data_IF_676772728981
#
_entry.id   IF_676772728981
#
_cell.length_a   1.000
_cell.length_b   1.000
_cell.length_c   1.000
_cell.angle_alpha   90.00
_cell.angle_beta   90.00
_cell.angle_gamma   90.00
#
_symmetry.space_group_name_H-M   'P 1'
#
loop_
_entity.id
_entity.type
_entity.pdbx_description
1 polymer ?
#
# COMPACT_ATOMS: atom_id res chain seq x y z
N UNK A 1 1.12 -52.56 17.20
CA UNK A 1 0.27 -52.96 15.83
C UNK A 1 0.13 -51.71 15.34
N UNK A 2 0.87 -52.03 13.94
CA UNK A 2 0.89 -51.03 13.27
C UNK A 2 0.22 -51.36 11.91
N UNK A 3 -0.49 -49.86 11.69
CA UNK A 3 -1.28 -49.52 10.43
C UNK A 3 -0.84 -48.17 9.63
N UNK A 4 -0.59 -48.32 8.89
CA UNK A 4 -0.03 -47.47 7.28
C UNK A 4 -0.85 -46.63 6.98
N UNK A 5 -0.58 -45.82 7.04
CA UNK A 5 -1.18 -44.24 6.23
C UNK A 5 -0.30 -44.07 5.48
N UNK A 6 -0.56 -44.52 3.96
CA UNK A 6 -0.24 -44.15 3.05
C UNK A 6 0.32 -42.39 2.47
N UNK A 7 1.71 -42.02 2.26
CA UNK A 7 2.01 -41.40 1.53
C UNK A 7 1.22 -40.76 -0.03
N UNK A 8 0.46 -39.79 0.03
CA UNK A 8 -0.07 -39.14 -1.36
C UNK A 8 1.12 -38.13 -1.40
N UNK A 9 1.63 -38.35 -2.70
CA UNK A 9 2.62 -37.31 -3.25
C UNK A 9 1.98 -36.36 -4.19
N UNK A 10 2.38 -35.11 -4.82
CA UNK A 10 1.47 -34.05 -5.61
C UNK A 10 1.83 -34.59 -6.95
N UNK A 11 1.17 -34.43 -7.17
CA UNK A 11 0.19 -34.67 -9.11
C UNK A 11 1.12 -32.70 -9.29
N UNK A 12 2.39 -33.12 -10.34
CA UNK A 12 3.04 -32.30 -11.20
C UNK A 12 2.54 -32.17 -12.29
N UNK A 13 2.26 -31.27 -12.69
CA UNK A 13 1.59 -30.75 -14.19
C UNK A 13 2.72 -29.41 -14.63
N UNK A 14 3.48 -29.75 -15.61
CA UNK A 14 4.20 -28.95 -16.36
C UNK A 14 3.65 -28.89 -18.09
N UNK A 15 3.39 -28.16 -18.83
CA UNK A 15 3.63 -27.47 -19.83
C UNK A 15 2.14 -26.47 -20.46
N UNK A 16 2.66 -25.83 -21.39
CA UNK A 16 3.52 -24.73 -22.19
C UNK A 16 2.80 -23.89 -22.61
N UNK A 17 3.57 -22.44 -22.97
CA UNK A 17 2.55 -21.56 -23.37
C UNK A 17 2.10 -21.45 -24.59
N UNK A 18 0.55 -20.80 -24.77
CA UNK A 18 0.19 -20.63 -26.23
C UNK A 18 0.58 -19.21 -26.80
N UNK A 19 1.55 -19.64 -28.06
CA UNK A 19 2.06 -18.34 -28.36
C UNK A 19 0.65 -17.82 -29.76
N UNK A 20 0.63 -16.68 -29.31
CA UNK A 20 -0.57 -16.08 -30.50
C UNK A 20 0.36 -15.67 -31.44
N UNK A 21 0.15 -15.94 -33.36
CA UNK A 21 1.23 -15.86 -34.34
C UNK A 21 0.54 -14.34 -34.83
N UNK A 22 1.91 -13.67 -35.00
CA UNK A 22 1.49 -12.61 -35.57
C UNK A 22 1.48 -12.81 -37.65
N UNK A 23 0.13 -12.23 -37.59
CA UNK A 23 -0.01 -11.86 -39.35
C UNK A 23 0.42 -10.58 -40.16
N UNK A 24 1.48 -11.07 -40.47
CA UNK A 24 2.09 -10.19 -41.67
C UNK A 24 1.04 -10.05 -43.11
N UNK A 25 0.89 -8.64 -43.83
CA UNK A 25 1.73 -7.78 -44.02
C UNK A 25 0.38 -7.42 -45.61
N UNK A 26 0.59 -6.13 -46.39
CA UNK A 26 1.80 -5.64 -46.62
C UNK A 26 1.70 -4.35 -47.02
N UNK A 27 2.76 -3.81 -48.06
CA UNK A 27 2.96 -2.02 -48.08
C UNK A 27 2.45 -1.41 -49.28
N UNK A 28 2.62 -0.30 -48.87
CA UNK A 28 3.22 1.13 -49.55
C UNK A 28 2.00 1.85 -50.54
N UNK A 29 1.96 3.08 -51.29
CA UNK A 29 2.81 4.19 -50.70
C UNK A 29 2.49 5.10 -50.18
N UNK A 30 3.92 6.09 -50.16
CA UNK A 30 4.20 7.60 -49.56
C UNK A 30 3.27 9.06 -50.09
N UNK A 31 2.78 10.04 -49.28
CA UNK A 31 2.23 11.12 -49.50
C UNK A 31 2.42 11.80 -48.40
N UNK A 32 3.71 12.77 -48.65
CA UNK A 32 4.12 14.09 -48.17
C UNK A 32 2.70 14.78 -47.65
N UNK A 33 2.91 15.46 -47.02
CA UNK A 33 2.52 16.99 -47.00
C UNK A 33 2.82 17.57 -45.58
N UNK A 34 3.90 18.59 -45.78
CA UNK A 34 4.56 19.83 -44.89
C UNK A 34 3.44 20.44 -44.18
N UNK A 35 3.51 21.01 -43.70
CA UNK A 35 3.01 22.95 -43.24
C UNK A 35 1.88 23.38 -42.44
N UNK A 36 2.29 23.37 -41.73
CA UNK A 36 1.86 24.92 -40.32
C UNK A 36 0.20 25.49 -40.82
N UNK A 37 -0.45 25.62 -39.84
CA UNK A 37 -0.97 26.92 -39.08
C UNK A 37 -2.48 26.27 -37.71
N UNK A 38 -1.74 26.41 -36.16
CA UNK A 38 -2.37 26.34 -35.17
C UNK A 38 -3.55 27.48 -34.97
N UNK A 39 -4.88 27.17 -35.38
CA UNK A 39 -6.52 27.89 -34.95
C UNK A 39 -7.62 27.00 -35.84
N UNK A 40 -7.93 25.71 -35.28
CA UNK A 40 -9.09 25.84 -35.79
C UNK A 40 -9.74 24.47 -34.81
N UNK A 41 -11.14 24.02 -34.07
CA UNK A 41 -11.05 23.27 -33.61
C UNK A 41 -11.12 21.76 -34.45
N UNK A 42 -10.97 21.04 -34.22
CA UNK A 42 -11.31 19.88 -34.82
C UNK A 42 -12.67 19.55 -35.51
N UNK A 43 -12.81 19.67 -37.20
CA UNK A 43 -13.65 19.44 -37.72
C UNK A 43 -13.77 17.76 -38.38
N UNK A 44 -14.52 17.31 -37.49
CA UNK A 44 -15.01 15.89 -37.83
C UNK A 44 -15.72 15.62 -39.39
N UNK A 45 -14.92 15.51 -40.13
CA UNK A 45 -14.79 15.16 -41.33
C UNK A 45 -16.00 13.67 -41.76
N UNK A 46 -17.08 13.82 -41.85
CA UNK A 46 -17.79 12.68 -42.13
C UNK A 46 -17.69 12.35 -43.32
N UNK A 47 -17.48 11.10 -43.50
CA UNK A 47 -17.19 9.77 -44.33
C UNK A 47 -18.36 8.99 -44.55
N UNK A 48 -19.26 9.22 -45.54
CA UNK A 48 -20.15 8.29 -45.66
C UNK A 48 -20.02 6.83 -45.76
N UNK A 49 -20.56 5.83 -44.55
CA UNK A 49 -20.35 4.22 -44.69
C UNK A 49 -19.24 4.01 -43.99
N UNK A 50 -19.51 3.79 -42.76
CA UNK A 50 -18.64 3.21 -41.58
C UNK A 50 -18.81 3.08 -40.82
N UNK A 51 -19.80 2.07 -40.34
CA UNK A 51 -20.31 2.17 -38.63
C UNK A 51 -18.73 2.42 -37.43
N UNK A 52 -18.40 3.51 -37.33
CA UNK A 52 -17.54 4.04 -36.60
C UNK A 52 -18.50 3.99 -35.13
N UNK A 53 -17.95 2.81 -34.04
CA UNK A 53 -18.28 2.70 -33.10
C UNK A 53 -17.54 3.47 -32.43
N UNK A 54 -18.24 5.01 -32.00
CA UNK A 54 -17.64 5.51 -30.78
C UNK A 54 -17.12 4.44 -29.79
N UNK A 55 -16.48 3.62 -29.90
CA UNK A 55 -15.80 2.99 -28.15
C UNK A 55 -15.56 3.76 -27.45
N UNK A 56 -16.56 4.02 -26.22
CA UNK A 56 -16.75 4.71 -25.01
C UNK A 56 -15.25 4.82 -24.50
N UNK A 57 -14.63 6.04 -24.03
CA UNK A 57 -13.52 6.15 -23.33
C UNK A 57 -13.48 4.86 -22.38
N UNK A 58 -12.71 4.25 -22.24
CA UNK A 58 -12.79 2.54 -21.38
C UNK A 58 -12.06 3.33 -20.50
N UNK A 59 -13.39 3.95 -19.39
CA UNK A 59 -13.39 4.95 -17.95
C UNK A 59 -12.09 3.62 -16.97
N UNK A 60 -12.14 2.57 -17.21
CA UNK A 60 -11.60 1.21 -16.61
C UNK A 60 -10.12 0.97 -16.85
N UNK A 61 -9.45 1.76 -17.97
CA UNK A 61 -8.67 2.03 -18.45
C UNK A 61 -7.70 3.45 -17.92
N UNK A 62 -8.26 4.12 -17.57
CA UNK A 62 -8.05 5.49 -16.92
C UNK A 62 -7.90 5.52 -15.77
N UNK A 63 -9.02 4.76 -15.25
CA UNK A 63 -9.12 4.41 -13.33
C UNK A 63 -7.66 3.55 -13.09
N UNK A 64 -7.30 2.62 -13.88
CA UNK A 64 -6.40 1.41 -13.77
C UNK A 64 -4.84 2.21 -13.68
N UNK A 65 -5.11 3.51 -14.75
CA UNK A 65 -3.65 4.08 -14.98
C UNK A 65 -3.51 5.01 -14.01
N UNK A 66 -4.37 5.83 -13.39
CA UNK A 66 -4.58 6.65 -12.19
C UNK A 66 -4.01 6.00 -10.66
N UNK A 67 -4.60 4.45 -10.70
CA UNK A 67 -4.16 4.24 -9.49
C UNK A 67 -2.57 3.53 -9.67
N UNK A 68 -2.30 3.02 -10.94
CA UNK A 68 -0.78 2.63 -10.39
C UNK A 68 0.02 3.66 -10.44
N UNK A 69 -0.11 5.32 -10.47
CA UNK A 69 0.28 6.13 -10.05
C UNK A 69 0.43 6.85 -9.35
N UNK A 70 -0.62 6.42 -8.14
CA UNK A 70 -0.66 6.41 -6.40
C UNK A 70 -0.18 5.01 -5.73
N UNK A 71 0.47 4.28 -6.28
CA UNK A 71 1.70 2.95 -5.75
C UNK A 71 2.97 3.92 -5.48
N UNK A 72 3.31 4.66 -4.41
CA UNK A 72 4.32 4.96 -3.78
C UNK A 72 5.10 4.27 -2.49
N UNK A 73 6.79 4.83 -1.87
CA UNK A 73 7.28 3.90 -1.05
C UNK A 73 6.03 3.90 -0.10
N UNK A 74 5.43 4.89 0.93
CA UNK A 74 4.65 4.72 1.72
C UNK A 74 3.53 3.70 1.60
N UNK A 75 3.05 3.86 0.58
CA UNK A 75 1.61 2.54 -0.01
C UNK A 75 1.92 1.53 0.48
N UNK A 76 3.27 1.25 -0.40
CA UNK A 76 4.05 -0.55 0.27
C UNK A 76 4.25 -0.81 1.36
N UNK A 77 4.99 0.43 2.10
CA UNK A 77 5.22 0.53 3.66
C UNK A 77 4.18 -0.35 5.01
N UNK A 78 2.57 0.94 4.33
CA UNK A 78 1.61 0.20 4.80
C UNK A 78 1.30 -0.83 4.97
N UNK A 79 1.55 -1.45 3.09
CA UNK A 79 0.98 -2.79 3.27
C UNK A 79 2.19 -3.96 4.00
N UNK A 80 3.43 -3.68 4.63
CA UNK A 80 3.60 -4.67 5.37
C UNK A 80 4.11 -4.18 6.42
N UNK A 81 3.04 -3.32 7.20
CA UNK A 81 2.70 -3.29 8.49
C UNK A 81 2.08 -3.30 9.03
N UNK A 82 0.40 -3.62 8.02
CA UNK A 82 -0.57 -4.09 7.75
C UNK A 82 -0.48 -5.70 7.63
N UNK A 83 0.51 -6.39 6.93
CA UNK A 83 0.17 -7.88 7.05
C UNK A 83 0.15 -8.25 8.35
N UNK A 84 1.31 -8.13 9.29
CA UNK A 84 1.45 -8.85 10.26
C UNK A 84 0.22 -8.52 11.48
N UNK A 85 -0.44 -7.27 11.23
CA UNK A 85 -1.80 -6.93 11.98
C UNK A 85 -3.33 -7.85 11.51
N UNK A 86 -2.69 -7.83 10.10
CA UNK A 86 -4.15 -8.78 9.23
C UNK A 86 -3.57 -10.21 9.84
N UNK A 87 -2.75 -11.19 9.93
CA UNK A 87 -2.37 -11.86 10.17
C UNK A 87 -3.13 -12.63 11.44
N UNK A 88 -2.69 -11.44 12.41
CA UNK A 88 -3.34 -11.33 14.09
C UNK A 88 -4.82 -11.80 14.08
N UNK A 89 -5.25 -10.50 13.71
CA UNK A 89 -6.50 -10.21 13.59
C UNK A 89 -7.71 -11.03 13.07
N UNK A 90 -7.16 -11.69 12.35
CA UNK A 90 -7.91 -12.97 11.32
C UNK A 90 -7.85 -14.10 11.85
N UNK A 91 -7.16 -14.54 13.34
CA UNK A 91 -7.32 -15.58 14.32
C UNK A 91 -8.36 -14.98 15.22
N UNK A 92 -8.37 -13.59 15.91
CA UNK A 92 -9.71 -13.07 16.44
C UNK A 92 -11.30 -13.22 16.01
N UNK A 93 -10.76 -12.49 14.06
CA UNK A 93 -11.87 -13.23 14.21
C UNK A 93 -12.63 -14.00 13.37
N UNK A 94 -11.97 -15.25 13.38
CA UNK A 94 -12.60 -16.23 13.25
C UNK A 94 -12.69 -17.24 14.71
N UNK A 95 -12.20 -16.36 15.66
CA UNK A 95 -12.79 -17.18 16.93
C UNK A 95 -14.13 -16.46 17.44
N UNK A 96 -14.15 -15.12 17.04
CA UNK A 96 -15.49 -14.30 17.53
C UNK A 96 -16.61 -14.87 16.25
N UNK A 97 -16.38 -15.37 15.35
CA UNK A 97 -17.23 -15.86 14.21
C UNK A 97 -17.72 -17.55 15.03
N UNK A 98 -17.37 -17.88 15.91
CA UNK A 98 -17.48 -19.57 16.56
C UNK A 98 -18.54 -19.34 17.38
N UNK A 99 -19.38 -20.20 17.76
CA UNK A 99 -20.04 -20.14 19.10
C UNK A 99 -19.50 -20.07 20.24
N UNK A 100 -18.62 -20.25 20.43
CA UNK A 100 -18.01 -20.21 22.01
C UNK A 100 -17.71 -19.01 22.24
N UNK A 101 -18.13 -17.84 22.96
CA UNK A 101 -17.91 -16.59 22.93
C UNK A 101 -16.55 -16.80 24.54
N UNK A 102 -16.74 -17.70 24.97
CA UNK A 102 -15.48 -17.75 26.52
C UNK A 102 -13.93 -17.76 25.59
N UNK A 103 -13.96 -19.01 24.76
CA UNK A 103 -13.17 -19.27 24.28
C UNK A 103 -12.36 -17.70 23.17
N UNK A 104 -13.55 -17.39 22.66
CA UNK A 104 -13.45 -16.02 21.92
C UNK A 104 -12.51 -15.35 22.37
N UNK A 105 -12.98 -14.92 23.25
CA UNK A 105 -12.23 -13.43 24.56
C UNK A 105 -11.04 -13.71 24.77
N UNK A 106 -10.89 -15.21 25.14
CA UNK A 106 -9.42 -15.54 25.19
C UNK A 106 -8.96 -15.37 23.94
N UNK A 107 -8.90 -15.92 23.11
CA UNK A 107 -7.75 -15.26 21.59
C UNK A 107 -7.63 -13.53 21.63
N UNK A 108 -9.06 -13.37 21.72
CA UNK A 108 -8.82 -11.46 21.22
C UNK A 108 -7.62 -10.85 22.65
N UNK A 109 -7.58 -11.51 23.52
CA UNK A 109 -6.51 -11.13 25.04
C UNK A 109 -5.23 -11.80 24.33
N UNK A 110 -4.99 -12.75 23.58
CA UNK A 110 -4.19 -13.11 23.33
C UNK A 110 -3.49 -12.52 21.98
N UNK A 111 -4.55 -11.87 21.22
CA UNK A 111 -4.07 -10.78 19.66
C UNK A 111 -3.25 -9.85 20.83
N UNK A 112 -4.02 -9.09 21.64
CA UNK A 112 -4.27 -7.90 22.46
C UNK A 112 -2.55 -7.69 22.59
N UNK A 113 -2.38 -9.36 23.22
CA UNK A 113 -0.41 -9.25 23.28
C UNK A 113 0.24 -9.41 22.49
N UNK A 114 -0.04 -10.12 21.66
CA UNK A 114 0.72 -10.00 20.40
C UNK A 114 0.65 -8.46 19.46
N UNK A 115 -0.55 -8.10 18.79
CA UNK A 115 -0.28 -6.78 18.78
C UNK A 115 0.61 -5.92 19.68
N UNK A 116 1.03 -5.70 21.17
CA UNK A 116 1.46 -5.16 21.75
C UNK A 116 2.74 -5.67 21.55
N UNK A 117 3.57 -6.84 21.44
CA UNK A 117 4.72 -7.07 20.78
C UNK A 117 5.29 -7.12 19.43
N UNK A 118 4.39 -6.59 18.84
CA UNK A 118 5.02 -6.09 17.66
C UNK A 118 5.13 -5.16 17.51
N UNK A 119 4.78 -4.26 18.48
CA UNK A 119 5.55 -2.52 18.93
C UNK A 119 7.02 -2.77 19.16
N UNK A 120 7.57 -2.80 18.66
CA UNK A 120 9.75 -2.85 18.84
C UNK A 120 10.11 -2.41 17.58
N UNK A 121 11.36 -1.51 17.54
CA UNK A 121 12.27 -1.40 17.15
C UNK A 121 12.34 -1.97 16.03
N UNK A 122 13.21 -2.93 16.00
CA UNK A 122 13.84 -4.37 15.41
C UNK A 122 12.50 -4.92 14.91
N UNK A 123 11.53 -5.37 14.86
CA UNK A 123 10.28 -5.45 13.73
C UNK A 123 9.83 -4.49 12.76
N UNK A 124 10.22 -2.60 13.49
CA UNK A 124 9.73 -1.80 12.49
C UNK A 124 10.99 -1.90 11.06
N UNK A 125 12.19 -2.23 11.45
CA UNK A 125 13.33 -2.46 10.96
C UNK A 125 13.14 -3.22 10.12
N UNK A 126 12.93 -4.42 10.30
CA UNK A 126 12.30 -5.71 9.21
C UNK A 126 11.44 -5.05 8.26
N UNK A 127 10.73 -4.59 9.22
CA UNK A 127 9.59 -4.29 7.93
C UNK A 127 9.95 -3.28 7.03
N UNK A 128 10.74 -2.80 7.25
CA UNK A 128 11.47 -0.89 6.32
C UNK A 128 11.87 -1.77 5.51
N UNK A 129 12.77 -2.75 5.87
CA UNK A 129 13.37 -3.38 4.95
C UNK A 129 13.08 -4.18 3.65
N UNK A 130 12.04 -4.82 4.33
CA UNK A 130 11.25 -5.04 3.47
C UNK A 130 10.43 -4.31 2.42
N UNK A 131 9.60 -3.11 3.00
CA UNK A 131 8.98 -2.84 2.30
C UNK A 131 10.19 -1.51 0.98
N UNK A 132 11.13 -1.52 1.79
CA UNK A 132 12.67 -0.91 0.98
C UNK A 132 13.16 -1.77 -0.27
N UNK A 133 12.87 -3.42 -0.21
CA UNK A 133 13.46 -4.28 -1.26
C UNK A 133 12.51 -4.37 -1.97
N UNK A 134 10.79 -4.52 -2.11
CA UNK A 134 10.21 -4.34 -2.66
C UNK A 134 9.66 -2.78 -3.79
N UNK A 135 10.44 -2.00 -2.64
CA UNK A 135 10.28 -0.62 -3.64
C UNK A 135 11.63 -0.73 -4.56
N UNK A 136 12.55 -1.24 -4.99
CA UNK A 136 13.70 -1.01 -5.18
C UNK A 136 13.41 -2.60 -6.63
N UNK A 137 12.72 -3.45 -5.92
CA UNK A 137 12.25 -4.68 -6.77
C UNK A 137 11.36 -4.07 -7.98
N UNK A 138 10.40 -2.83 -7.99
CA UNK A 138 9.85 -2.53 -8.83
C UNK A 138 10.05 -0.99 -9.54
N UNK A 139 10.86 -0.58 -9.15
CA UNK A 139 11.68 0.67 -9.42
C UNK A 139 10.58 2.00 -9.27
N UNK A 140 10.07 2.08 -7.86
CA UNK A 140 9.47 3.11 -7.18
C UNK A 140 10.89 3.48 -6.36
N UNK A 141 10.44 4.86 -6.37
CA UNK A 141 11.09 5.95 -5.70
C UNK A 141 11.04 5.72 -3.98
N UNK A 142 12.32 5.92 -3.55
CA UNK A 142 12.28 5.73 -1.97
C UNK A 142 12.41 7.39 -1.88
N UNK A 143 11.79 7.82 -0.64
CA UNK A 143 11.89 9.24 -0.16
C UNK A 143 13.44 9.51 0.31
N UNK A 144 14.34 10.19 -0.32
CA UNK A 144 15.65 10.77 0.54
C UNK A 144 15.21 11.37 1.77
N UNK A 145 13.62 12.40 1.69
CA UNK A 145 13.81 13.43 2.78
C UNK A 145 12.59 13.06 3.38
N UNK A 146 12.44 13.61 4.87
CA UNK A 146 11.06 13.16 5.32
C UNK A 146 9.94 13.91 4.55
N UNK A 147 9.48 13.63 4.78
CA UNK A 147 7.39 14.35 4.31
C UNK A 147 7.53 15.30 5.08
N UNK A 148 7.53 16.86 4.55
CA UNK A 148 7.20 17.97 4.57
C UNK A 148 8.20 18.59 5.75
N UNK A 149 9.41 18.26 5.33
CA UNK A 149 10.83 18.60 6.02
C UNK A 149 11.00 19.89 4.86
N UNK A 150 10.89 19.72 3.74
CA UNK A 150 11.22 20.53 2.95
C UNK A 150 10.40 21.93 2.99
N UNK A 151 9.28 22.06 3.55
CA UNK A 151 8.12 23.33 3.50
C UNK A 151 8.80 24.00 4.95
N UNK A 152 10.17 24.40 5.12
CA UNK A 152 10.05 25.01 6.58
C UNK A 152 10.23 26.55 5.49
N UNK A 153 9.06 27.62 5.91
CA UNK A 153 8.91 28.79 5.67
C UNK A 153 10.58 29.38 6.14
N UNK A 154 11.12 30.26 5.50
CA UNK A 154 12.11 31.48 5.88
C UNK A 154 11.39 31.98 7.03
N UNK A 155 11.79 32.41 8.17
CA UNK A 155 11.82 33.05 8.83
C UNK A 155 12.64 33.79 9.55
N UNK A 156 11.89 35.60 9.08
CA UNK A 156 13.02 36.93 9.26
C UNK A 156 13.53 36.40 10.68
N UNK A 157 14.59 37.08 10.31
CA UNK A 157 15.88 36.84 11.72
C UNK A 157 14.97 37.45 12.97
N UNK A 158 14.32 38.52 12.72
CA UNK A 158 14.04 39.47 13.91
C UNK A 158 12.93 37.74 14.83
N UNK A 159 12.17 37.25 14.13
CA UNK A 159 11.32 36.37 14.67
C UNK A 159 12.28 35.14 15.47
N UNK A 160 13.80 34.75 15.20
CA UNK A 160 14.32 33.65 15.19
C UNK A 160 14.29 33.58 16.97
N UNK A 161 14.22 34.65 17.88
CA UNK A 161 14.88 34.47 19.62
C UNK A 161 13.51 34.71 20.28
N UNK A 162 12.27 35.14 19.32
CA UNK A 162 10.74 35.32 19.90
C UNK A 162 10.00 34.26 20.66
N UNK A 163 10.35 33.19 20.20
CA UNK A 163 9.70 31.67 20.38
C UNK A 163 10.28 30.74 21.34
N UNK A 164 10.60 31.06 22.44
CA UNK A 164 11.11 29.89 23.49
C UNK A 164 10.17 28.95 23.52
N UNK A 165 9.45 28.64 22.62
CA UNK A 165 8.51 27.70 22.80
C UNK A 165 8.29 27.06 21.24
N UNK A 166 9.07 25.25 21.13
CA UNK A 166 9.00 24.38 20.07
C UNK A 166 10.12 24.37 19.04
N UNK A 167 11.35 24.63 19.44
CA UNK A 167 12.33 24.44 19.03
C UNK A 167 13.17 23.15 19.18
N UNK A 168 13.03 22.53 20.48
CA UNK A 168 14.05 22.24 21.15
C UNK A 168 14.66 20.80 20.75
N UNK A 169 13.85 19.66 20.11
CA UNK A 169 14.04 18.86 19.55
C UNK A 169 14.01 18.23 18.20
N UNK A 170 15.19 19.12 17.65
CA UNK A 170 15.74 18.79 15.96
C UNK A 170 17.24 17.77 16.41
N UNK A 171 16.30 16.15 16.77
CA UNK A 171 17.46 15.29 17.00
C UNK A 171 16.92 15.00 14.69
N UNK A 172 18.31 14.76 14.37
CA UNK A 172 17.93 14.36 12.97
C UNK A 172 17.17 13.12 13.12
N UNK A 173 15.96 13.10 13.09
CA UNK A 173 15.30 11.79 12.73
C UNK A 173 15.76 11.29 11.27
N UNK A 174 16.09 9.90 11.32
CA UNK A 174 16.24 9.03 10.02
C UNK A 174 14.90 8.95 8.95
N UNK A 175 14.89 9.18 7.96
CA UNK A 175 13.45 8.24 7.60
C UNK A 175 12.43 7.07 8.01
N UNK A 176 13.59 6.44 8.39
CA UNK A 176 13.08 5.05 9.37
C UNK A 176 12.36 5.26 10.70
N UNK A 177 13.38 6.24 11.46
CA UNK A 177 13.00 7.21 12.49
C UNK A 177 11.70 7.78 12.40
N UNK A 178 11.35 8.54 11.37
CA UNK A 178 9.75 8.83 10.94
C UNK A 178 8.66 8.23 10.65
N UNK A 179 9.16 7.45 10.21
CA UNK A 179 7.61 6.61 9.86
C UNK A 179 7.82 5.23 10.69
N UNK A 180 8.70 5.24 11.52
CA UNK A 180 8.54 4.27 12.79
C UNK A 180 7.55 5.03 14.00
N UNK A 181 8.20 6.27 14.31
CA UNK A 181 7.12 7.26 15.21
C UNK A 181 5.96 7.23 14.56
N UNK A 182 5.67 7.83 13.10
CA UNK A 182 4.42 8.49 12.40
C UNK A 182 3.35 7.69 11.78
N UNK A 183 3.80 6.64 11.43
CA UNK A 183 2.95 5.26 10.86
C UNK A 183 3.01 4.11 11.80
N UNK A 184 4.14 3.69 11.97
CA UNK A 184 4.07 2.63 12.99
C UNK A 184 3.58 2.43 14.08
N UNK A 185 3.92 2.61 15.05
CA UNK A 185 4.07 2.95 16.15
C UNK A 185 2.34 3.13 17.13
N UNK A 186 1.94 4.72 15.59
CA UNK A 186 1.11 5.34 15.94
C UNK A 186 -0.10 4.66 15.47
N UNK A 187 -0.23 3.85 14.37
CA UNK A 187 -1.27 2.53 14.04
C UNK A 187 -1.25 1.18 15.11
N UNK A 188 0.49 0.77 15.26
CA UNK A 188 -0.43 -0.07 16.47
C UNK A 188 -1.15 0.29 17.98
N UNK A 189 -0.78 1.78 18.20
CA UNK A 189 -1.56 2.53 19.41
C UNK A 189 -2.50 2.41 19.07
N UNK A 190 -2.80 2.78 17.76
CA UNK A 190 -4.59 2.97 18.11
C UNK A 190 -5.28 1.52 17.24
N UNK A 191 -4.62 0.80 16.93
CA UNK A 191 -5.52 -0.51 16.74
C UNK A 191 -5.65 -1.38 18.12
N UNK A 192 -4.66 -1.17 19.19
CA UNK A 192 -4.93 -1.69 20.67
C UNK A 192 -5.73 -1.23 21.41
N UNK A 193 -5.94 0.46 21.36
CA UNK A 193 -6.54 0.96 21.49
C UNK A 193 -7.50 0.31 21.37
N UNK A 194 -8.70 0.57 19.86
CA UNK A 194 -9.94 0.18 19.48
C UNK A 194 -9.92 -0.94 20.02
N UNK A 195 -9.11 -2.73 19.86
CA UNK A 195 -9.62 -4.09 20.54
C UNK A 195 -9.49 -3.59 21.98
N UNK A 196 -8.69 -2.76 23.09
CA UNK A 196 -9.17 -2.82 23.89
C UNK A 196 -10.83 -2.30 24.28
N UNK A 197 -11.01 -0.94 23.93
CA UNK A 197 -11.88 -0.28 23.90
C UNK A 197 -13.13 -1.05 23.59
N UNK A 198 -13.70 -1.65 22.36
CA UNK A 198 -14.17 -2.71 22.27
C UNK A 198 -14.49 -3.92 22.82
N UNK A 199 -13.58 -4.60 23.72
CA UNK A 199 -13.49 -6.12 24.06
C UNK A 199 -13.40 -6.24 25.48
N UNK A 200 -12.98 -4.71 26.24
CA UNK A 200 -12.61 -4.69 27.77
C UNK A 200 -13.16 -3.44 28.01
N UNK A 201 -14.45 -2.32 27.57
CA UNK A 201 -15.24 -1.48 27.19
C UNK A 201 -14.66 -0.29 28.07
N UNK A 202 -14.93 1.02 27.66
CA UNK A 202 -14.45 1.96 28.18
C UNK A 202 -14.53 2.15 29.64
N UNK A 203 -13.15 2.38 30.39
CA UNK A 203 -13.26 1.96 31.42
C UNK A 203 -14.01 1.40 32.60
N UNK A 204 -13.69 0.11 32.44
CA UNK A 204 -13.95 -0.54 34.16
C UNK A 204 -13.14 0.80 34.79
N UNK A 205 -13.74 1.01 35.71
CA UNK A 205 -13.23 1.68 37.09
C UNK A 205 -12.95 0.78 38.22
N UNK A 206 -11.93 0.52 38.57
CA UNK A 206 -11.36 -0.31 39.34
C UNK A 206 -12.22 -0.48 40.42
N UNK A 207 -13.03 -0.91 40.82
CA UNK A 207 -13.53 -1.10 42.12
C UNK A 207 -13.20 -2.06 43.00
#
# INVERSE_FOLDING_TARGET
MQHLWRHRKPSTQVSAPLSYRSSQTPAGPAGKCLENNPKGPPCCHAIPGGSEKCEPPDLAAGDAKILLRSINFEFLLCLEITTPVFLETSMASNALQQKDLKAAYTVVDGVLRRVQELRTDEQFTEIFMKATTAAEAEDIEIPEQIPGQGRRRKVPEKFKYSSTSANEDHHVLTLEEYYRGKLYFTFLDLLRQELERRFRGEGKKQQ
#
